data_IF_921063981129
#
_entry.id   IF_921063981129
#
_cell.length_a   1.000
_cell.length_b   1.000
_cell.length_c   1.000
_cell.angle_alpha   90.00
_cell.angle_beta   90.00
_cell.angle_gamma   90.00
#
_symmetry.space_group_name_H-M   'P 1'
#
loop_
_entity.id
_entity.type
_entity.pdbx_description
1 polymer ?
#
# COMPACT_ATOMS: atom_id res chain seq x y z
N UNK A 1 -6.34 32.99 -3.72
CA UNK A 1 -7.01 32.82 -2.64
C UNK A 1 -5.47 31.99 -2.42
N UNK A 2 -5.99 32.45 -0.73
CA UNK A 2 -4.49 31.73 0.26
C UNK A 2 -4.54 30.64 0.73
N UNK A 3 -3.91 29.66 0.85
CA UNK A 3 -3.99 28.83 1.70
C UNK A 3 -2.32 28.82 2.22
N UNK A 4 -2.53 28.81 3.65
CA UNK A 4 -1.21 28.69 4.59
C UNK A 4 -1.62 26.90 5.24
N UNK A 5 -0.33 26.20 4.87
CA UNK A 5 -0.03 24.68 5.05
C UNK A 5 1.20 24.65 6.32
N UNK A 6 0.66 24.10 7.08
CA UNK A 6 1.80 24.09 7.95
C UNK A 6 2.60 21.96 7.50
N UNK A 7 4.00 22.29 7.48
CA UNK A 7 4.68 21.14 7.06
C UNK A 7 4.11 19.59 7.46
N UNK A 8 3.03 19.34 8.53
CA UNK A 8 2.90 18.11 8.35
C UNK A 8 1.50 17.63 7.65
N UNK A 9 1.14 19.17 6.53
CA UNK A 9 0.62 18.57 5.21
C UNK A 9 1.10 18.83 3.76
N UNK A 10 2.16 19.00 3.62
CA UNK A 10 2.66 18.77 2.48
C UNK A 10 2.58 17.94 1.50
N UNK A 11 2.05 16.90 1.39
CA UNK A 11 1.58 16.09 0.41
C UNK A 11 0.08 16.79 -0.12
N UNK A 12 -0.32 17.66 0.44
CA UNK A 12 -2.17 17.89 -0.01
C UNK A 12 -1.65 19.51 -0.31
N UNK A 13 -0.28 20.27 0.00
CA UNK A 13 0.05 21.54 -0.74
C UNK A 13 0.60 20.65 -2.22
N UNK A 14 1.27 19.88 -2.42
CA UNK A 14 1.96 19.07 -3.66
C UNK A 14 0.79 19.28 -4.60
N UNK A 15 -0.42 18.40 -4.14
CA UNK A 15 -1.72 17.79 -4.73
C UNK A 15 -2.18 19.24 -5.12
N UNK A 16 -2.44 19.55 -4.58
CA UNK A 16 -3.21 21.13 -4.58
C UNK A 16 -2.46 22.22 -5.46
N UNK A 17 -0.83 22.02 -5.64
CA UNK A 17 -0.10 22.98 -6.35
C UNK A 17 -0.36 22.51 -8.13
N UNK A 18 -0.61 21.18 -8.00
CA UNK A 18 -1.10 20.59 -9.29
C UNK A 18 -2.44 20.74 -10.19
N UNK A 19 -3.73 20.84 -9.15
CA UNK A 19 -5.22 20.93 -9.72
C UNK A 19 -5.36 22.39 -9.91
N UNK A 20 -4.86 23.71 -9.00
CA UNK A 20 -4.81 24.98 -9.05
C UNK A 20 -3.90 25.66 -9.59
N UNK A 21 -3.64 26.07 -10.48
CA UNK A 21 -2.60 26.90 -10.49
C UNK A 21 -1.97 28.30 -10.03
N UNK A 22 -3.23 28.76 -9.92
CA UNK A 22 -3.60 30.24 -9.11
C UNK A 22 -3.83 30.43 -8.02
N UNK A 23 -3.57 29.05 -6.93
CA UNK A 23 -4.08 29.32 -5.80
C UNK A 23 -2.47 29.13 -5.46
N UNK A 24 -2.53 30.32 -4.05
CA UNK A 24 -1.31 30.94 -3.32
C UNK A 24 -1.50 30.16 -2.34
N UNK A 25 -0.10 29.35 -2.57
CA UNK A 25 0.76 28.65 -1.04
C UNK A 25 1.50 28.98 -0.28
N UNK A 26 1.64 29.15 1.15
CA UNK A 26 2.28 29.66 2.08
C UNK A 26 2.89 28.78 3.49
N UNK A 27 3.64 28.73 3.67
CA UNK A 27 3.73 27.74 4.97
C UNK A 27 3.29 28.66 6.35
N UNK A 28 2.91 27.86 7.14
CA UNK A 28 2.65 27.73 8.59
C UNK A 28 3.19 27.19 9.65
N UNK A 29 2.71 27.32 10.75
CA UNK A 29 3.67 26.66 11.94
C UNK A 29 2.80 25.35 11.94
N UNK A 30 1.41 25.14 12.15
CA UNK A 30 0.33 24.19 12.69
C UNK A 30 -0.79 24.12 11.54
N UNK A 31 -0.97 23.41 11.61
CA UNK A 31 -2.66 23.50 10.47
C UNK A 31 -2.71 23.55 8.84
N UNK A 32 -4.03 23.47 8.82
CA UNK A 32 -4.22 24.61 7.75
C UNK A 32 -5.03 25.52 7.50
N UNK A 33 -4.44 26.68 7.02
CA UNK A 33 -5.21 28.26 7.10
C UNK A 33 -6.12 28.65 6.06
N UNK A 34 -7.62 28.36 5.74
CA UNK A 34 -7.91 29.26 4.84
C UNK A 34 -8.08 30.77 5.57
N UNK A 35 -6.84 31.10 4.60
CA UNK A 35 -6.66 32.68 5.09
C UNK A 35 -7.74 33.80 4.35
N UNK A 36 -9.36 33.76 4.57
CA UNK A 36 -10.07 34.92 4.60
C UNK A 36 -10.06 35.36 5.40
N UNK A 37 -9.41 36.79 5.78
CA UNK A 37 -9.44 37.63 6.94
C UNK A 37 -10.28 37.62 8.17
N UNK A 38 -10.80 36.72 8.63
CA UNK A 38 -11.49 36.11 9.73
C UNK A 38 -11.84 34.97 10.54
N UNK A 39 -12.55 34.42 11.60
CA UNK A 39 -12.48 33.28 12.12
C UNK A 39 -14.18 33.37 12.45
N UNK A 40 -14.81 31.91 12.00
CA UNK A 40 -16.35 32.03 12.29
C UNK A 40 -16.20 30.77 13.20
N UNK A 41 -17.11 30.85 14.26
CA UNK A 41 -17.62 29.44 14.98
C UNK A 41 -18.72 28.94 14.32
N UNK A 42 -18.56 27.50 13.87
CA UNK A 42 -19.77 26.77 13.31
C UNK A 42 -20.17 27.48 11.64
N UNK A 43 -20.71 26.16 11.20
CA UNK A 43 -21.16 26.40 9.80
C UNK A 43 -21.70 27.77 9.24
N UNK A 44 -22.83 28.16 10.36
CA UNK A 44 -23.72 29.23 10.01
C UNK A 44 -23.11 30.44 10.22
N UNK A 45 -21.88 30.46 10.42
CA UNK A 45 -21.05 32.04 10.57
C UNK A 45 -20.40 32.22 9.42
N UNK A 46 -19.78 30.78 9.31
CA UNK A 46 -19.27 30.68 7.47
C UNK A 46 -20.06 31.37 6.56
N UNK A 47 -21.55 30.81 6.37
CA UNK A 47 -22.61 31.12 5.46
C UNK A 47 -22.68 32.30 5.78
N UNK A 48 -23.05 32.90 6.67
CA UNK A 48 -23.26 33.91 7.04
C UNK A 48 -22.34 35.01 6.32
N UNK A 49 -21.38 35.12 6.41
CA UNK A 49 -20.39 35.61 5.85
C UNK A 49 -20.23 35.55 4.31
N UNK A 50 -20.30 34.63 3.64
CA UNK A 50 -20.28 34.25 2.61
C UNK A 50 -21.63 35.16 1.36
N UNK A 51 -22.86 35.09 2.32
CA UNK A 51 -23.99 36.39 2.24
C UNK A 51 -23.69 36.91 2.13
N UNK A 52 -22.59 38.09 3.16
CA UNK A 52 -22.59 39.21 3.39
C UNK A 52 -21.82 39.95 1.88
N UNK A 53 -20.06 38.88 1.70
CA UNK A 53 -19.20 39.54 1.42
C UNK A 53 -19.98 39.08 -0.66
N UNK A 54 -21.20 38.55 -1.06
CA UNK A 54 -21.66 38.40 -2.07
C UNK A 54 -23.23 38.78 -2.49
N UNK A 55 -23.43 39.65 -1.34
CA UNK A 55 -24.43 40.79 -1.50
C UNK A 55 -25.47 39.96 -1.88
N UNK A 56 -26.33 38.51 -1.31
CA UNK A 56 -27.28 37.88 -1.64
C UNK A 56 -28.44 38.51 -0.58
N UNK A 57 -29.42 38.60 -0.84
CA UNK A 57 -30.37 39.43 0.09
C UNK A 57 -31.58 37.99 -0.14
N UNK A 58 -30.83 36.75 0.30
CA UNK A 58 -32.05 35.83 1.19
C UNK A 58 -31.86 35.29 2.19
N UNK A 59 -32.86 34.57 2.81
CA UNK A 59 -32.94 33.86 4.27
C UNK A 59 -32.33 33.12 4.11
N UNK A 60 -32.03 32.43 5.16
CA UNK A 60 -31.38 30.94 5.54
C UNK A 60 -32.80 29.65 4.71
N UNK A 61 -34.00 30.01 4.66
CA UNK A 61 -34.88 28.93 3.99
C UNK A 61 -34.65 29.60 2.44
N UNK A 62 -34.40 30.18 2.06
CA UNK A 62 -33.80 30.63 0.65
C UNK A 62 -32.55 29.21 0.04
N UNK A 63 -31.51 29.42 1.07
CA UNK A 63 -30.50 28.39 0.64
C UNK A 63 -30.94 27.36 0.88
N UNK A 64 -32.07 26.51 1.37
CA UNK A 64 -32.40 25.16 1.67
C UNK A 64 -32.98 25.18 0.30
N UNK A 65 -33.72 25.45 -0.32
CA UNK A 65 -33.96 25.66 -1.94
C UNK A 65 -33.07 26.12 -2.80
N UNK A 66 -32.35 26.39 -2.92
CA UNK A 66 -31.22 26.61 -3.30
C UNK A 66 -29.97 25.59 -3.74
N UNK A 67 -30.03 24.81 -2.63
CA UNK A 67 -29.37 23.37 -2.11
C UNK A 67 -29.28 23.04 -3.41
N UNK A 68 -30.65 22.82 -3.74
CA UNK A 68 -31.41 21.56 -4.78
C UNK A 68 -31.53 22.40 -6.60
N UNK A 69 -30.79 23.36 -6.54
CA UNK A 69 -30.27 23.94 -7.98
C UNK A 69 -29.49 23.75 -8.65
N UNK A 70 -29.22 22.90 -9.49
CA UNK A 70 -28.28 22.14 -10.95
C UNK A 70 -27.14 22.87 -10.69
N UNK A 71 -27.03 24.43 -10.67
CA UNK A 71 -25.78 25.41 -10.36
C UNK A 71 -24.86 25.14 -9.16
N UNK A 72 -25.20 24.80 -8.04
CA UNK A 72 -24.82 24.46 -6.63
C UNK A 72 -24.73 23.57 -6.07
N UNK A 73 -25.09 22.72 -6.68
CA UNK A 73 -25.30 20.82 -6.65
C UNK A 73 -23.72 20.63 -6.68
N UNK A 74 -23.12 20.84 -7.87
CA UNK A 74 -22.11 20.72 -8.58
C UNK A 74 -20.27 21.16 -7.11
N UNK A 75 -20.46 22.68 -6.95
CA UNK A 75 -19.99 23.15 -5.36
C UNK A 75 -19.69 22.23 -4.51
N UNK A 76 -21.10 21.87 -3.60
CA UNK A 76 -20.97 21.16 -3.10
C UNK A 76 -20.68 19.86 -3.08
N UNK A 77 -20.82 19.37 -4.48
CA UNK A 77 -19.98 17.78 -4.22
C UNK A 77 -18.72 17.78 -4.75
N UNK A 78 -18.03 19.00 -5.11
CA UNK A 78 -16.68 19.29 -5.33
C UNK A 78 -15.73 19.55 -3.19
N UNK A 79 -16.85 20.16 -2.67
CA UNK A 79 -16.24 20.14 -1.46
C UNK A 79 -16.09 19.05 -0.83
N UNK A 80 -17.28 18.54 -0.84
CA UNK A 80 -17.04 17.05 -0.16
C UNK A 80 -16.52 15.92 -0.42
N UNK A 81 -16.66 16.10 -1.89
CA UNK A 81 -15.70 15.27 -2.63
C UNK A 81 -14.13 15.41 -2.32
N UNK A 82 -13.53 16.51 -2.10
CA UNK A 82 -12.21 17.05 -1.63
C UNK A 82 -12.39 16.42 -0.35
N UNK A 83 -13.04 16.96 0.89
CA UNK A 83 -13.22 16.04 2.16
C UNK A 83 -13.32 14.95 2.28
N UNK A 84 -13.89 14.19 1.32
CA UNK A 84 -14.57 12.61 1.08
C UNK A 84 -13.09 12.08 0.81
N UNK A 85 -12.63 12.74 -0.55
CA UNK A 85 -11.35 12.01 -1.03
C UNK A 85 -9.94 12.17 0.50
N UNK A 86 -9.86 13.03 0.80
CA UNK A 86 -9.31 13.27 1.93
C UNK A 86 -9.43 12.04 3.11
N UNK A 87 -10.74 11.90 3.21
CA UNK A 87 -11.26 11.05 4.32
C UNK A 87 -11.23 9.80 4.14
N UNK A 88 -11.58 9.43 2.62
CA UNK A 88 -11.22 8.38 1.87
C UNK A 88 -9.42 7.86 1.89
N UNK A 89 -8.82 9.09 1.36
CA UNK A 89 -7.23 8.73 1.37
C UNK A 89 -6.76 8.54 3.14
N UNK A 90 -7.15 8.81 3.57
CA UNK A 90 -6.71 8.91 5.76
C UNK A 90 -7.44 7.49 5.31
N UNK A 91 -8.60 7.30 5.14
CA UNK A 91 -9.38 5.93 5.30
C UNK A 91 -8.72 4.33 4.87
N UNK A 92 -8.07 4.94 3.60
CA UNK A 92 -7.10 4.31 2.67
C UNK A 92 -6.05 3.93 3.06
N UNK A 93 -5.37 4.57 4.06
CA UNK A 93 -3.81 4.72 4.93
C UNK A 93 -4.51 4.16 6.16
N UNK A 94 -5.37 4.04 6.26
CA UNK A 94 -6.17 4.20 8.29
C UNK A 94 -6.60 2.06 8.04
N UNK A 95 -7.06 2.04 6.26
CA UNK A 95 -7.96 0.47 6.00
C UNK A 95 -7.15 0.00 5.22
N UNK A 96 -6.21 -0.28 5.27
CA UNK A 96 -5.64 -1.91 5.47
C UNK A 96 -6.92 -2.12 5.87
N UNK A 97 -7.83 -2.87 5.26
CA UNK A 97 -8.79 -3.89 6.16
C UNK A 97 -9.38 -4.15 4.33
N UNK A 98 -9.18 -5.35 4.05
CA UNK A 98 -9.51 -6.47 2.71
C UNK A 98 -10.88 -6.42 2.22
N UNK A 99 -11.51 -6.12 3.28
CA UNK A 99 -13.21 -5.81 3.30
C UNK A 99 -14.02 -4.88 1.90
N UNK A 100 -12.66 -3.82 0.96
CA UNK A 100 -12.83 -3.32 0.14
C UNK A 100 -12.39 -3.47 -0.80
N UNK A 101 -11.61 -4.52 -1.28
CA UNK A 101 -11.21 -4.68 -2.67
C UNK A 101 -11.65 -3.89 -3.44
N UNK A 102 -13.13 -3.74 -3.87
CA UNK A 102 -13.67 -3.00 -4.87
C UNK A 102 -13.51 -0.97 -4.85
N UNK A 103 -13.36 -0.81 -3.61
CA UNK A 103 -13.17 0.58 -3.26
C UNK A 103 -11.41 0.72 -3.71
N UNK A 104 -10.58 -0.25 -3.41
CA UNK A 104 -9.26 -0.19 -4.15
C UNK A 104 -9.10 -0.37 -5.75
N UNK A 105 -10.02 -1.18 -6.16
CA UNK A 105 -10.41 -1.13 -7.28
C UNK A 105 -10.76 0.24 -8.54
N UNK A 106 -11.89 0.65 -7.42
CA UNK A 106 -12.26 2.11 -8.26
C UNK A 106 -11.34 3.19 -7.96
N UNK A 107 -10.39 3.40 -6.79
CA UNK A 107 -9.08 4.37 -7.23
C UNK A 107 -8.38 3.82 -7.83
N UNK A 108 -7.98 2.59 -8.63
CA UNK A 108 -7.12 1.88 -9.22
C UNK A 108 -7.22 2.23 -10.81
N UNK A 109 -8.18 2.05 -11.03
CA UNK A 109 -9.16 2.39 -11.83
C UNK A 109 -9.18 4.43 -12.56
N UNK A 110 -9.91 4.95 -11.63
CA UNK A 110 -9.45 6.44 -11.71
C UNK A 110 -8.55 7.23 -11.20
N UNK A 111 -7.25 6.63 -11.01
CA UNK A 111 -6.23 7.17 -11.25
C UNK A 111 -4.99 6.31 -11.85
N UNK A 112 -5.58 5.55 -12.11
CA UNK A 112 -4.43 4.30 -13.18
C UNK A 112 -2.88 3.81 -11.70
N UNK A 113 -3.47 3.78 -10.46
CA UNK A 113 -2.60 3.54 -9.80
C UNK A 113 -2.52 1.70 -9.27
N UNK A 114 -3.06 1.19 -10.37
CA UNK A 114 -2.63 -0.51 -10.54
C UNK A 114 -1.38 -1.04 -9.27
N UNK A 115 -0.20 -0.37 -8.90
CA UNK A 115 0.82 -0.41 -8.33
C UNK A 115 0.17 -0.85 -6.77
N UNK A 116 -0.60 -0.06 -6.69
CA UNK A 116 -1.17 -0.01 -5.11
C UNK A 116 -1.58 -1.90 -4.22
N UNK A 117 -1.97 -2.59 -5.37
CA UNK A 117 -2.46 -3.91 -4.92
C UNK A 117 -1.18 -4.61 -4.81
N UNK A 118 -0.08 -4.47 -5.08
CA UNK A 118 1.31 -4.45 -4.37
C UNK A 118 1.43 -4.76 -2.90
N UNK A 119 1.20 -3.36 -2.36
CA UNK A 119 1.03 -3.16 -0.84
C UNK A 119 0.41 -4.74 -0.19
N UNK A 120 -0.63 -5.26 -0.74
CA UNK A 120 -1.93 -6.11 -0.33
C UNK A 120 -1.13 -7.33 0.24
N UNK A 121 0.13 -7.65 -0.62
CA UNK A 121 1.27 -8.48 -0.08
C UNK A 121 2.43 -7.39 1.18
N UNK A 122 2.12 -8.48 2.43
CA UNK A 122 3.10 -8.40 3.50
C UNK A 122 4.66 -8.74 2.91
N UNK A 123 5.08 -8.44 2.05
CA UNK A 123 6.61 -9.16 1.30
C UNK A 123 7.66 -8.88 2.57
N UNK A 124 8.12 -9.92 3.00
CA UNK A 124 9.09 -9.58 4.30
C UNK A 124 10.43 -10.15 4.41
N UNK A 125 11.74 -9.54 4.68
CA UNK A 125 12.80 -10.34 4.82
C UNK A 125 12.61 -11.50 5.91
N UNK A 126 12.85 -12.76 5.58
CA UNK A 126 12.39 -13.79 6.89
C UNK A 126 13.90 -14.45 6.77
N UNK A 127 14.48 -14.82 7.81
CA UNK A 127 15.78 -15.35 8.32
C UNK A 127 15.09 -16.97 8.66
N UNK A 128 15.80 -18.16 7.75
CA UNK A 128 15.50 -19.55 7.79
C UNK A 128 16.89 -20.08 9.36
N UNK A 129 15.81 -20.29 10.58
CA UNK A 129 16.69 -21.12 11.80
C UNK A 129 16.98 -22.32 11.56
N UNK A 130 15.64 -23.12 11.55
CA UNK A 130 15.53 -24.47 11.33
C UNK A 130 15.23 -24.87 10.03
N UNK A 131 15.35 -26.58 9.47
CA UNK A 131 14.60 -26.69 8.21
C UNK A 131 15.12 -28.49 8.29
N UNK A 132 13.35 -28.79 8.33
CA UNK A 132 13.09 -30.46 8.33
C UNK A 132 12.43 -30.66 7.24
N UNK A 133 12.90 -32.05 6.91
CA UNK A 133 12.47 -32.51 5.78
C UNK A 133 11.05 -33.07 6.25
N UNK A 134 9.68 -32.73 5.21
CA UNK A 134 8.26 -33.16 5.64
C UNK A 134 8.67 -34.67 5.26
N UNK A 135 8.30 -35.56 6.20
CA UNK A 135 8.35 -37.25 5.94
C UNK A 135 6.52 -37.25 4.87
N UNK A 136 7.50 -38.04 3.72
CA UNK A 136 6.03 -38.61 3.08
C UNK A 136 6.15 -37.67 1.59
N UNK A 137 7.08 -36.45 1.92
CA UNK A 137 7.38 -35.70 0.40
C UNK A 137 8.64 -35.76 0.17
N UNK A 138 9.23 -35.81 -1.33
CA UNK A 138 10.69 -35.11 -1.98
C UNK A 138 10.81 -34.35 -2.03
N UNK A 139 9.62 -33.36 -1.83
CA UNK A 139 9.47 -31.90 -2.40
C UNK A 139 9.36 -30.55 -1.20
N UNK A 140 9.61 -31.24 0.08
CA UNK A 140 9.04 -30.25 0.84
C UNK A 140 9.64 -30.01 1.77
N UNK A 141 10.09 -29.17 2.27
CA UNK A 141 10.72 -28.75 3.92
C UNK A 141 10.03 -27.97 4.62
N UNK A 142 10.16 -28.14 6.04
CA UNK A 142 8.96 -27.28 7.26
C UNK A 142 10.63 -26.48 7.71
N UNK A 143 9.99 -25.28 7.56
CA UNK A 143 10.64 -24.12 8.27
C UNK A 143 10.46 -23.40 9.52
N UNK A 144 11.66 -22.82 10.06
CA UNK A 144 11.06 -22.17 11.36
C UNK A 144 11.96 -21.00 10.31
N UNK A 145 10.84 -19.94 10.51
CA UNK A 145 11.72 -18.61 9.86
C UNK A 145 11.36 -17.12 10.72
N UNK A 146 12.77 -16.58 11.09
CA UNK A 146 12.53 -15.31 11.92
C UNK A 146 12.33 -14.76 11.07
N UNK A 147 11.35 -13.39 11.68
CA UNK A 147 11.26 -11.88 11.15
C UNK A 147 10.86 -11.20 12.22
N UNK A 148 11.43 -11.13 13.18
CA UNK A 148 11.65 -10.52 14.81
C UNK A 148 10.58 -11.54 15.66
N UNK A 149 10.06 -12.02 15.12
CA UNK A 149 8.95 -13.37 15.43
C UNK A 149 9.06 -14.73 14.84
N UNK A 150 8.95 -15.63 15.00
CA UNK A 150 9.40 -17.00 14.72
C UNK A 150 7.77 -17.77 14.01
N UNK A 151 7.59 -18.23 12.73
CA UNK A 151 6.78 -18.52 12.39
C UNK A 151 7.35 -19.97 11.48
N UNK A 152 6.22 -20.74 11.51
CA UNK A 152 6.14 -22.23 11.06
C UNK A 152 5.76 -21.70 9.52
N UNK A 153 6.70 -22.23 8.56
CA UNK A 153 6.21 -22.30 7.31
C UNK A 153 6.91 -23.97 6.31
N UNK A 154 5.83 -24.07 5.35
CA UNK A 154 6.40 -25.33 4.84
C UNK A 154 5.88 -24.65 3.17
N UNK A 155 7.34 -25.39 2.63
CA UNK A 155 7.58 -24.50 1.09
C UNK A 155 7.92 -25.78 0.43
N UNK A 156 7.80 -25.65 -0.93
CA UNK A 156 8.04 -26.78 -1.72
C UNK A 156 9.65 -26.65 -2.89
N UNK A 157 10.66 -26.03 -1.65
CA UNK A 157 11.79 -25.84 -2.20
C UNK A 157 13.16 -27.06 -2.15
N UNK A 158 12.58 -27.99 -1.40
CA UNK A 158 13.47 -28.69 -0.73
C UNK A 158 14.29 -29.87 -2.15
N UNK A 159 14.21 -29.55 -3.53
CA UNK A 159 14.76 -30.02 -4.93
C UNK A 159 15.59 -29.05 -5.15
N UNK A 160 15.37 -27.54 -4.94
CA UNK A 160 15.81 -26.71 -5.14
C UNK A 160 16.75 -25.73 -4.77
N UNK A 161 16.99 -26.11 -3.25
CA UNK A 161 18.29 -25.92 -2.43
C UNK A 161 18.24 -26.70 -1.30
N UNK A 162 20.40 -26.89 -0.76
CA UNK A 162 20.17 -27.99 0.06
C UNK A 162 20.09 -27.30 1.55
N UNK A 163 20.22 -28.19 2.63
CA UNK A 163 19.59 -27.54 4.05
C UNK A 163 20.78 -26.34 4.14
N UNK A 164 21.93 -27.00 3.99
CA UNK A 164 23.21 -26.20 4.30
C UNK A 164 23.34 -24.55 3.61
N UNK A 165 22.95 -24.98 2.51
CA UNK A 165 22.40 -23.01 1.69
C UNK A 165 21.28 -22.39 2.63
N UNK A 166 20.31 -22.99 2.63
CA UNK A 166 19.04 -22.69 3.39
C UNK A 166 19.42 -22.30 4.26
N UNK A 167 19.75 -22.82 5.43
CA UNK A 167 19.69 -22.44 6.76
C UNK A 167 20.98 -21.81 7.10
N UNK A 168 20.37 -20.36 8.05
CA UNK A 168 21.20 -19.41 8.78
C UNK A 168 21.51 -18.10 7.56
N UNK A 169 20.22 -18.39 6.26
CA UNK A 169 20.52 -17.32 5.34
C UNK A 169 18.99 -16.63 4.92
N UNK A 170 18.91 -15.77 4.27
CA UNK A 170 17.54 -14.67 4.56
C UNK A 170 17.06 -14.68 2.76
N UNK A 171 15.17 -15.13 2.81
CA UNK A 171 15.05 -15.03 1.62
C UNK A 171 13.79 -14.10 1.80
N UNK A 172 12.98 -13.93 0.96
CA UNK A 172 11.30 -12.92 0.59
C UNK A 172 10.64 -14.02 1.15
N UNK A 173 9.30 -13.50 1.83
CA UNK A 173 8.62 -14.35 2.56
C UNK A 173 7.40 -13.46 2.56
N UNK A 174 5.79 -14.12 2.07
CA UNK A 174 4.28 -13.38 2.46
C UNK A 174 3.71 -14.11 3.36
N UNK A 175 3.79 -12.93 4.30
CA UNK A 175 3.51 -13.31 6.03
C UNK A 175 2.11 -12.60 6.48
N UNK A 176 1.49 -12.34 5.49
CA UNK A 176 0.13 -12.16 5.99
C UNK A 176 -1.35 -13.03 5.35
N UNK A 177 -0.66 -14.40 4.85
CA UNK A 177 -1.59 -14.97 4.28
C UNK A 177 -2.52 -16.05 5.31
N UNK A 178 -3.61 -15.91 5.02
CA UNK A 178 -4.38 -17.06 5.42
C UNK A 178 -3.78 -18.54 6.07
N UNK A 179 -3.20 -19.14 7.50
CA UNK A 179 -2.95 -20.16 7.25
C UNK A 179 -3.48 -21.12 6.61
N UNK A 180 -2.77 -22.09 6.01
CA UNK A 180 -2.94 -23.16 5.58
C UNK A 180 -2.60 -24.59 6.06
N UNK A 181 -3.25 -25.80 5.25
CA UNK A 181 -2.22 -26.87 5.91
C UNK A 181 -1.63 -27.47 4.48
N UNK A 182 -0.65 -27.66 4.69
CA UNK A 182 0.43 -28.55 3.20
C UNK A 182 0.63 -30.14 3.78
N UNK A 183 0.07 -30.95 3.93
CA UNK A 183 0.18 -32.20 3.84
C UNK A 183 -0.57 -32.68 5.24
N UNK A 184 -1.27 -31.68 5.88
CA UNK A 184 -1.94 -31.79 7.15
C UNK A 184 -0.56 -31.08 8.15
N UNK A 185 0.48 -30.17 7.86
CA UNK A 185 1.22 -29.74 8.82
C UNK A 185 0.71 -28.12 8.47
N UNK A 186 0.51 -27.04 9.32
CA UNK A 186 0.18 -25.84 9.16
C UNK A 186 1.57 -24.79 8.30
N UNK A 187 1.37 -24.07 7.88
CA UNK A 187 1.99 -23.32 7.14
C UNK A 187 1.08 -21.87 7.37
N UNK A 188 2.06 -21.26 7.94
CA UNK A 188 1.60 -19.56 8.08
C UNK A 188 2.72 -18.57 7.64
N UNK A 189 3.00 -18.63 6.41
CA UNK A 189 3.67 -18.09 5.07
C UNK A 189 3.97 -18.43 3.71
N UNK A 190 4.50 -17.82 2.96
CA UNK A 190 4.68 -18.29 1.99
C UNK A 190 6.19 -17.67 1.35
N UNK A 191 7.33 -18.56 0.70
CA UNK A 191 8.40 -18.41 0.37
C UNK A 191 8.23 -17.44 -1.19
N UNK A 192 8.71 -16.68 -1.21
CA UNK A 192 8.89 -15.88 -2.91
C UNK A 192 10.31 -17.02 -3.58
N UNK A 193 9.79 -17.25 -4.40
CA UNK A 193 10.80 -18.73 -5.77
C UNK A 193 10.89 -17.14 -6.78
N UNK A 194 11.76 -17.25 -7.91
CA UNK A 194 11.49 -16.64 -9.11
C UNK A 194 11.37 -17.77 -10.25
N UNK A 195 11.30 -17.96 -11.08
CA UNK A 195 11.31 -19.11 -12.22
C UNK A 195 11.46 -17.95 -13.32
N UNK A 196 12.99 -18.51 -13.94
CA UNK A 196 13.93 -18.14 -15.00
C UNK A 196 13.95 -19.54 -16.09
N UNK A 197 13.02 -19.52 -17.60
CA UNK A 197 12.86 -20.56 -18.14
C UNK A 197 12.32 -21.91 -17.15
N UNK A 198 12.94 -23.11 -17.09
CA UNK A 198 12.79 -24.55 -16.46
C UNK A 198 13.15 -24.35 -14.98
N UNK A 199 13.95 -23.35 -14.70
CA UNK A 199 14.64 -23.13 -13.23
C UNK A 199 13.66 -22.21 -12.19
N UNK A 200 13.50 -22.56 -11.06
CA UNK A 200 13.12 -22.44 -9.87
C UNK A 200 13.88 -22.06 -9.13
N UNK A 201 14.06 -20.96 -8.33
CA UNK A 201 14.82 -20.84 -7.39
C UNK A 201 14.35 -19.66 -6.37
N UNK A 202 14.51 -20.03 -4.68
CA UNK A 202 14.04 -19.03 -4.01
C UNK A 202 14.83 -17.22 -3.90
N UNK A 203 14.45 -16.31 -3.27
CA UNK A 203 14.92 -15.33 -3.83
C UNK A 203 15.33 -14.55 -2.66
N UNK A 204 17.16 -15.51 -2.90
CA UNK A 204 17.52 -15.19 -1.60
C UNK A 204 18.08 -13.35 -1.53
N UNK A 205 18.17 -12.96 -0.08
CA UNK A 205 18.64 -11.86 0.31
C UNK A 205 20.15 -11.58 0.88
N UNK A 206 20.72 -10.55 0.63
CA UNK A 206 22.02 -10.04 1.21
C UNK A 206 22.03 -10.29 2.66
N UNK A 207 22.76 -10.57 3.55
CA UNK A 207 22.95 -10.61 5.09
C UNK A 207 22.84 -9.65 5.21
N UNK A 208 23.38 -8.64 5.23
CA UNK A 208 23.17 -7.06 5.38
C UNK A 208 21.76 -6.78 5.63
N UNK A 209 21.11 -6.91 4.98
CA UNK A 209 19.45 -6.33 5.01
C UNK A 209 19.15 -7.02 6.59
N UNK A 210 18.47 -6.56 7.36
CA UNK A 210 17.64 -7.30 8.90
C UNK A 210 16.49 -7.81 8.45
N UNK A 211 16.44 -8.82 9.19
CA UNK A 211 15.33 -9.51 9.44
C UNK A 211 13.62 -8.85 9.60
N UNK A 212 12.53 -8.75 9.17
CA UNK A 212 11.06 -8.12 8.89
C UNK A 212 11.56 -6.80 8.02
N UNK A 213 12.52 -6.59 7.51
CA UNK A 213 12.07 -5.92 6.33
C UNK A 213 11.69 -6.23 5.49
N UNK A 214 10.86 -5.02 4.84
CA UNK A 214 9.68 -5.19 3.81
C UNK A 214 10.27 -4.85 2.72
N UNK A 215 9.59 -5.33 1.48
CA UNK A 215 9.80 -5.03 0.18
C UNK A 215 8.91 -4.17 -0.33
N UNK A 216 9.54 -2.51 -0.51
CA UNK A 216 8.33 -1.80 -1.11
C UNK A 216 8.63 -1.27 -1.88
N UNK A 217 7.62 -0.44 -3.04
CA UNK A 217 8.32 -0.04 -4.69
C UNK A 217 8.82 1.25 -4.33
N UNK A 218 9.62 1.73 -5.30
CA UNK A 218 10.03 2.69 -5.60
C UNK A 218 9.41 4.40 -5.37
N UNK A 219 8.06 4.14 -5.88
CA UNK A 219 7.42 5.71 -5.65
C UNK A 219 6.44 5.34 -4.77
N UNK A 220 6.55 4.47 -3.81
CA UNK A 220 5.48 4.58 -1.90
C UNK A 220 6.26 4.32 -1.04
N UNK A 221 6.11 5.34 -0.56
CA UNK A 221 5.49 5.57 0.87
C UNK A 221 5.49 4.81 1.54
N UNK A 222 5.43 4.98 2.98
CA UNK A 222 5.81 4.29 4.41
C UNK A 222 4.48 4.07 4.78
N UNK A 223 4.10 1.93 4.66
CA UNK A 223 2.66 1.78 4.82
C UNK A 223 3.50 1.15 6.20
N UNK A 224 2.04 2.11 7.36
CA UNK A 224 2.07 1.41 8.89
C UNK A 224 1.76 -0.20 8.81
N UNK A 225 2.78 -0.71 9.08
CA UNK A 225 1.85 -2.47 9.39
C UNK A 225 1.64 -2.99 9.71
N UNK A 226 1.07 -2.37 10.86
CA UNK A 226 -0.07 -2.72 11.84
C UNK A 226 -1.45 -2.78 10.99
N UNK A 227 -1.57 -2.39 9.60
CA UNK A 227 -2.52 -2.21 9.10
C UNK A 227 -2.85 -3.40 8.21
N UNK A 228 -1.84 -3.81 7.90
CA UNK A 228 -1.74 -5.36 6.63
C UNK A 228 -2.76 -6.45 7.33
N UNK A 229 -3.83 -6.83 6.37
CA UNK A 229 -4.39 -7.99 6.68
C UNK A 229 -4.14 -9.30 6.59
N UNK A 230 -4.73 -10.35 6.82
CA UNK A 230 -4.50 -11.18 6.04
C UNK A 230 -5.20 -12.04 5.18
N UNK A 231 -4.61 -11.81 3.82
CA UNK A 231 -5.00 -12.10 2.41
C UNK A 231 -4.94 -13.40 2.40
N UNK A 232 -5.83 -14.14 0.90
CA UNK A 232 -6.43 -15.33 0.98
C UNK A 232 -6.23 -15.46 -0.27
N UNK A 233 -5.02 -16.18 -0.74
CA UNK A 233 -4.39 -16.47 -1.97
C UNK A 233 -5.10 -17.35 -2.98
N UNK A 234 -5.91 -17.81 -2.59
CA UNK A 234 -7.11 -19.09 -3.56
C UNK A 234 -8.09 -18.02 -4.31
N UNK A 235 -8.07 -16.75 -3.90
CA UNK A 235 -8.94 -15.74 -5.21
C UNK A 235 -7.99 -15.84 -5.98
N UNK A 236 -9.00 -15.58 -6.93
CA UNK A 236 -8.40 -15.59 -8.61
C UNK A 236 -7.83 -13.53 -8.38
N UNK A 237 -8.06 -12.90 -8.21
CA UNK A 237 -7.53 -11.53 -7.42
C UNK A 237 -6.09 -11.52 -7.04
N UNK A 238 -5.84 -12.20 -6.36
CA UNK A 238 -4.46 -12.32 -5.92
C UNK A 238 -3.63 -13.13 -6.95
N UNK A 239 -4.29 -14.77 -7.64
CA UNK A 239 -3.15 -14.97 -8.68
C UNK A 239 -2.88 -14.05 -9.50
N UNK A 240 -4.17 -13.28 -10.11
CA UNK A 240 -3.58 -12.23 -11.43
C UNK A 240 -2.56 -11.22 -10.98
N UNK A 241 -2.59 -11.02 -9.20
CA UNK A 241 -1.57 -10.35 -8.61
C UNK A 241 -0.08 -10.76 -8.57
N UNK A 242 -0.12 -12.11 -8.65
CA UNK A 242 1.81 -12.62 -8.94
C UNK A 242 1.96 -12.79 -10.19
N UNK A 243 1.00 -12.43 -10.91
CA UNK A 243 1.40 -12.46 -12.75
C UNK A 243 1.82 -11.31 -12.94
N UNK A 244 1.82 -10.45 -11.89
CA UNK A 244 2.52 -8.83 -12.25
C UNK A 244 3.61 -8.21 -11.69
N UNK A 245 4.06 -10.26 -10.82
CA UNK A 245 5.35 -9.76 -9.80
C UNK A 245 6.47 -10.72 -10.86
N UNK A 246 7.48 -9.77 -11.48
CA UNK A 246 8.83 -10.21 -11.83
C UNK A 246 9.96 -10.43 -11.71
N UNK A 247 10.83 -10.69 -11.88
CA UNK A 247 12.15 -10.07 -11.56
C UNK A 247 12.82 -9.73 -12.98
N UNK A 248 13.23 -8.68 -13.49
CA UNK A 248 14.15 -8.22 -14.79
C UNK A 248 15.17 -7.09 -14.19
N UNK A 249 16.17 -7.29 -15.16
CA UNK A 249 17.42 -7.16 -15.27
C UNK A 249 17.83 -7.47 -13.49
N UNK A 250 18.02 -8.02 -12.86
CA UNK A 250 18.07 -8.32 -11.44
C UNK A 250 16.97 -7.52 -10.26
N UNK A 251 16.41 -6.45 -10.81
CA UNK A 251 15.71 -6.08 -9.80
C UNK A 251 13.83 -7.05 -9.51
N UNK A 252 13.56 -6.91 -8.57
CA UNK A 252 12.14 -7.12 -8.57
C UNK A 252 11.15 -6.35 -8.74
N UNK A 253 10.28 -6.20 -10.18
CA UNK A 253 9.59 -5.41 -10.17
C UNK A 253 8.06 -5.88 -9.91
N UNK A 254 7.08 -4.81 -10.01
CA UNK A 254 5.40 -5.14 -10.16
C UNK A 254 5.04 -3.46 -11.19
N UNK A 255 4.45 -3.75 -11.99
CA UNK A 255 3.67 -2.48 -12.54
C UNK A 255 5.34 -1.98 -13.38
N UNK A 256 6.51 -2.25 -13.76
CA UNK A 256 7.29 -1.17 -14.12
C UNK A 256 7.83 0.14 -12.70
N UNK A 257 7.66 -0.67 -11.58
CA UNK A 257 7.97 0.04 -10.28
C UNK A 257 9.03 -1.33 -9.85
N UNK A 258 10.23 -0.58 -9.59
CA UNK A 258 11.50 -1.17 -8.54
C UNK A 258 10.82 -1.52 -7.22
N UNK A 259 11.48 -2.79 -6.90
CA UNK A 259 11.46 -3.12 -5.40
C UNK A 259 12.29 -2.41 -4.47
N UNK A 260 11.88 -2.03 -3.70
CA UNK A 260 13.16 -1.20 -2.45
C UNK A 260 13.37 -1.84 -1.40
N UNK A 261 14.96 -2.20 -0.93
CA UNK A 261 14.47 -2.91 0.80
C UNK A 261 15.48 -1.84 1.65
N UNK A 262 14.89 -1.08 2.89
CA UNK A 262 15.21 -0.14 3.52
C UNK A 262 15.24 1.45 2.46
N UNK A 263 14.50 1.24 1.32
CA UNK A 263 14.18 2.37 0.55
C UNK A 263 15.43 2.73 -0.76
N UNK A 264 16.10 1.63 -0.46
CA UNK A 264 17.39 1.65 -2.01
C UNK A 264 16.84 0.49 -2.16
N UNK A 265 16.79 0.61 -4.01
CA UNK A 265 16.81 -0.40 -5.24
C UNK A 265 17.27 -1.38 -4.59
N UNK A 266 16.71 -2.92 -4.87
CA UNK A 266 17.30 -4.29 -4.55
C UNK A 266 17.59 -4.76 -5.47
N UNK A 267 18.65 -5.09 -6.06
CA UNK A 267 19.41 -6.17 -6.91
C UNK A 267 19.10 -7.74 -6.19
N UNK A 268 18.18 -8.45 -7.04
CA UNK A 268 18.45 -10.04 -6.82
C UNK A 268 19.86 -10.56 -7.63
N UNK A 269 19.82 -11.69 -6.98
CA UNK A 269 21.08 -12.61 -8.04
C UNK A 269 20.32 -12.78 -8.62
N UNK A 270 18.81 -13.42 -8.93
CA UNK A 270 18.16 -13.86 -10.33
C UNK A 270 17.80 -12.07 -11.30
N UNK A 271 18.66 -12.92 -12.46
CA UNK A 271 18.89 -11.67 -13.82
C UNK A 271 17.33 -11.57 -14.36
N UNK A 272 16.39 -12.70 -14.49
CA UNK A 272 15.20 -12.25 -14.89
C UNK A 272 14.28 -13.99 -14.23
N UNK A 273 12.90 -13.31 -14.51
CA UNK A 273 12.13 -14.54 -14.02
C UNK A 273 10.80 -13.72 -13.70
N UNK A 274 9.24 -14.99 -13.48
CA UNK A 274 8.32 -14.59 -12.79
C UNK A 274 8.42 -15.29 -11.50
N UNK A 275 8.25 -14.12 -10.43
CA UNK A 275 7.93 -14.87 -9.01
C UNK A 275 6.59 -15.46 -8.97
N UNK A 276 6.79 -16.36 -7.77
CA UNK A 276 5.56 -17.41 -7.35
C UNK A 276 5.91 -17.39 -6.21
#
# INVERSE_FOLDING_TARGET
>A
MKLSISNEFEDLNFALSIFDPNLEIVSCEEGIILEINEKFEGLDSVFKKLTEIYNFNKSLKDFKRIRKTQEIEPIIHSFFTLISFYYQYKKLLIISNLKQINFLKGVSDLFNLDYLFFYLLNIQVGLIKEVEEVEGSDNLFLEKVDFGNTLQIVSGVRQLISKEDFVGHKFLFITNIKPSKVMGIPSNGMILCGKEDDKIVPIKVKDDIPIGTRLLLEKGNNINENLINVIDLKKSFFKNLFDKLEVKNGFIEFEGLKGVLKGELYESELKNGIIS
#
